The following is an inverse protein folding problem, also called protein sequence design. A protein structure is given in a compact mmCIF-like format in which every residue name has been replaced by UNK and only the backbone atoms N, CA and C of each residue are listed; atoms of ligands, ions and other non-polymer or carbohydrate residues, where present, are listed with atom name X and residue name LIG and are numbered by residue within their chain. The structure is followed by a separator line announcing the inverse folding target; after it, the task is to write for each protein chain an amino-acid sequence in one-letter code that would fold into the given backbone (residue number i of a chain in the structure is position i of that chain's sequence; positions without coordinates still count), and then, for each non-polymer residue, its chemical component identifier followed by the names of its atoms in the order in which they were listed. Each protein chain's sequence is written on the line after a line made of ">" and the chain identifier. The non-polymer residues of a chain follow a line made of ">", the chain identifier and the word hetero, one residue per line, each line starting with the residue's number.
data_IF_982731764524
#
_entry.id   IF_982731764524
#
_cell.length_a   1.000
_cell.length_b   1.000
_cell.length_c   1.000
_cell.angle_alpha   90.00
_cell.angle_beta   90.00
_cell.angle_gamma   90.00
#
_symmetry.space_group_name_H-M   'P 1'
#
loop_
_entity.id
_entity.type
_entity.pdbx_description
1 polymer ?
#
# COMPACT_ATOMS: atom_id res chain seq x y z
N UNK A 1 1.48 25.51 35.38
CA UNK A 1 0.30 25.38 34.94
C UNK A 1 -0.33 25.19 33.45
N UNK A 2 0.73 25.62 32.69
CA UNK A 2 0.94 25.74 31.60
C UNK A 2 1.14 24.82 30.13
N UNK A 3 1.60 23.59 30.39
CA UNK A 3 1.74 22.73 28.79
C UNK A 3 0.19 21.81 28.90
N UNK A 4 -0.39 21.21 29.67
CA UNK A 4 -1.58 20.56 28.82
C UNK A 4 -2.72 21.25 29.12
N UNK A 5 -2.74 22.41 29.30
CA UNK A 5 -4.00 23.41 28.62
C UNK A 5 -3.55 23.95 27.13
N UNK A 6 -2.69 24.22 27.28
CA UNK A 6 -2.09 24.69 25.61
C UNK A 6 -2.46 23.11 24.62
N UNK A 7 -2.17 21.85 24.98
CA UNK A 7 -2.42 21.00 24.20
C UNK A 7 -4.15 20.10 24.42
N UNK A 8 -4.69 20.77 25.41
CA UNK A 8 -5.97 20.39 25.26
C UNK A 8 -6.69 21.26 24.22
N UNK A 9 -6.20 22.67 24.07
CA UNK A 9 -6.56 23.57 23.12
C UNK A 9 -6.17 23.39 22.12
N UNK A 10 -4.81 23.20 21.47
CA UNK A 10 -4.37 22.54 19.84
C UNK A 10 -5.92 21.50 19.99
N UNK A 11 -5.72 20.93 20.53
CA UNK A 11 -6.70 19.24 20.35
C UNK A 11 -8.13 19.83 19.84
N UNK A 12 -8.93 20.75 20.84
CA UNK A 12 -10.17 21.24 20.77
C UNK A 12 -10.40 22.01 19.23
N UNK A 13 -9.23 23.12 18.92
CA UNK A 13 -8.92 23.57 17.45
C UNK A 13 -8.94 22.87 16.35
N UNK A 14 -8.14 21.66 16.70
CA UNK A 14 -7.71 20.71 15.23
C UNK A 14 -9.50 19.99 15.45
N UNK A 15 -10.18 19.46 16.46
CA UNK A 15 -11.56 18.81 16.28
C UNK A 15 -12.03 19.86 15.46
N UNK A 16 -12.39 21.03 15.83
CA UNK A 16 -13.22 22.05 14.97
C UNK A 16 -12.96 22.15 13.53
N UNK A 17 -11.58 22.20 13.24
CA UNK A 17 -11.02 22.10 11.38
C UNK A 17 -11.57 21.02 10.99
N UNK A 18 -11.57 19.64 12.08
CA UNK A 18 -11.78 18.62 11.13
C UNK A 18 -13.53 18.87 10.85
N UNK A 19 -14.38 18.78 12.01
CA UNK A 19 -15.82 18.97 11.72
C UNK A 19 -15.87 20.04 10.29
N UNK A 20 -15.60 20.94 10.56
CA UNK A 20 -16.22 21.94 9.53
C UNK A 20 -15.43 21.39 8.18
N UNK A 21 -14.31 20.87 7.70
CA UNK A 21 -14.11 20.15 6.74
C UNK A 21 -15.24 19.29 6.21
N UNK A 22 -15.25 18.30 7.16
CA UNK A 22 -16.48 17.16 7.27
C UNK A 22 -17.71 17.49 6.66
N UNK A 23 -18.24 18.83 7.23
CA UNK A 23 -19.36 19.57 7.22
C UNK A 23 -19.34 20.18 5.39
N UNK A 24 -18.19 21.01 5.36
CA UNK A 24 -18.03 21.28 4.04
C UNK A 24 -18.05 20.26 3.10
N UNK A 25 -17.40 18.97 3.16
CA UNK A 25 -17.75 18.03 2.03
C UNK A 25 -18.64 17.96 1.64
N UNK A 26 -19.40 17.00 2.90
CA UNK A 26 -20.87 16.78 3.12
C UNK A 26 -21.76 17.71 1.96
N UNK A 27 -21.85 19.03 2.03
CA UNK A 27 -22.63 19.78 1.63
C UNK A 27 -22.28 20.12 0.05
N UNK A 28 -20.58 19.91 -0.17
CA UNK A 28 -19.87 19.25 -1.67
C UNK A 28 -20.71 17.90 -2.61
N UNK A 29 -20.50 17.15 -1.44
CA UNK A 29 -20.90 15.78 -2.32
C UNK A 29 -22.62 15.52 -2.64
N UNK A 30 -23.69 16.41 -1.68
CA UNK A 30 -24.92 16.75 -1.80
C UNK A 30 -25.35 17.78 -3.42
N UNK A 31 -24.07 18.80 -3.21
CA UNK A 31 -24.40 20.01 -4.48
C UNK A 31 -24.14 18.92 -5.85
N UNK A 32 -22.83 18.32 -5.72
CA UNK A 32 -22.77 17.77 -7.23
C UNK A 32 -23.62 16.26 -7.54
N UNK A 33 -23.97 15.51 -5.87
CA UNK A 33 -25.12 14.29 -6.46
C UNK A 33 -26.24 14.97 -7.06
N UNK A 34 -26.79 16.32 -7.16
CA UNK A 34 -27.73 17.04 -7.22
C UNK A 34 -27.50 17.59 -8.76
N UNK A 35 -26.42 17.97 -9.33
CA UNK A 35 -26.37 18.36 -10.48
C UNK A 35 -25.94 17.12 -11.61
N UNK A 36 -25.64 16.13 -11.14
CA UNK A 36 -25.76 14.60 -11.80
C UNK A 36 -27.19 14.27 -12.34
N UNK A 37 -27.59 14.48 -10.74
CA UNK A 37 -29.43 13.87 -10.90
C UNK A 37 -29.98 14.87 -12.11
N UNK A 38 -29.72 15.91 -12.44
CA UNK A 38 -30.30 17.20 -13.14
C UNK A 38 -29.74 16.87 -14.41
N UNK A 39 -28.76 16.92 -14.67
CA UNK A 39 -28.10 16.36 -15.69
C UNK A 39 -28.75 14.85 -16.02
N UNK A 40 -28.84 13.81 -15.60
CA UNK A 40 -29.29 12.76 -15.69
C UNK A 40 -30.71 12.21 -15.84
N UNK A 41 -31.47 13.39 -15.27
CA UNK A 41 -32.62 13.46 -15.69
C UNK A 41 -33.49 14.72 -16.94
N UNK A 42 -32.78 15.31 -17.14
CA UNK A 42 -32.93 16.13 -18.28
C UNK A 42 -32.39 15.62 -19.87
N UNK A 43 -31.06 14.41 -19.57
CA UNK A 43 -30.59 13.71 -20.89
C UNK A 43 -31.70 12.43 -21.07
N UNK A 44 -32.14 12.00 -20.26
CA UNK A 44 -33.01 10.41 -20.11
C UNK A 44 -35.07 11.33 -21.03
N UNK A 45 -34.86 12.47 -20.36
CA UNK A 45 -36.08 13.66 -20.94
C UNK A 45 -35.99 13.80 -22.37
N UNK A 46 -34.59 14.18 -22.93
CA UNK A 46 -34.41 14.63 -23.89
C UNK A 46 -34.52 13.05 -24.93
N UNK A 47 -33.74 11.90 -24.72
CA UNK A 47 -34.56 10.89 -25.12
C UNK A 47 -35.33 10.17 -25.51
N UNK A 48 -36.98 10.83 -24.63
CA UNK A 48 -38.36 10.49 -24.30
C UNK A 48 -38.56 11.59 -25.90
N UNK A 49 -38.10 12.84 -25.22
CA UNK A 49 -38.91 13.74 -26.82
C UNK A 49 -37.85 13.29 -27.91
N UNK A 50 -36.59 13.25 -28.17
CA UNK A 50 -36.21 12.47 -29.45
C UNK A 50 -37.10 11.53 -29.81
N UNK A 51 -37.10 10.25 -29.18
CA UNK A 51 -37.97 9.17 -29.26
C UNK A 51 -39.57 9.71 -29.89
N UNK A 52 -39.99 10.33 -29.38
CA UNK A 52 -41.48 11.08 -29.76
C UNK A 52 -41.20 12.06 -31.49
N UNK A 53 -40.26 12.29 -31.70
CA UNK A 53 -40.07 13.88 -32.56
C UNK A 53 -39.60 12.84 -33.65
N UNK A 54 -38.67 11.40 -33.65
CA UNK A 54 -38.79 10.36 -34.68
C UNK A 54 -40.46 9.11 -35.07
N UNK A 55 -41.33 9.59 -34.42
CA UNK A 55 -42.61 8.61 -34.60
C UNK A 55 -41.97 7.79 -34.17
N UNK A 56 -40.92 7.15 -33.46
CA UNK A 56 -41.26 6.13 -32.91
C UNK A 56 -42.72 5.54 -32.21
N UNK A 57 -43.50 5.06 -33.13
CA UNK A 57 -45.03 4.46 -32.50
C UNK A 57 -44.57 3.72 -30.63
N UNK A 58 -45.59 3.76 -30.05
CA UNK A 58 -45.91 3.42 -28.65
C UNK A 58 -46.10 2.19 -28.90
N UNK A 59 -44.91 1.63 -29.44
CA UNK A 59 -44.83 -0.43 -29.36
C UNK A 59 -44.44 -0.68 -28.20
N UNK A 60 -44.77 -1.54 -27.56
CA UNK A 60 -44.68 -2.19 -26.39
C UNK A 60 -43.11 -2.35 -26.26
N UNK A 61 -42.27 -2.68 -27.42
CA UNK A 61 -40.70 -2.30 -27.19
C UNK A 61 -40.51 -1.25 -27.12
N UNK A 62 -40.92 -0.27 -27.84
CA UNK A 62 -40.74 1.10 -27.25
C UNK A 62 -40.68 1.73 -25.90
N UNK A 63 -41.73 1.05 -25.51
CA UNK A 63 -42.23 1.54 -24.00
C UNK A 63 -41.24 0.50 -22.64
N UNK A 64 -40.81 -0.69 -22.71
CA UNK A 64 -40.18 -1.41 -22.69
C UNK A 64 -38.72 -1.06 -22.66
N UNK A 65 -37.89 -0.48 -23.97
CA UNK A 65 -37.02 0.45 -23.83
C UNK A 65 -36.87 1.62 -23.29
N UNK A 66 -38.13 2.56 -23.07
CA UNK A 66 -37.92 3.80 -22.48
C UNK A 66 -37.97 3.18 -21.17
N UNK A 67 -38.53 2.54 -21.03
CA UNK A 67 -38.70 2.08 -19.32
C UNK A 67 -37.17 1.65 -18.62
N UNK A 68 -36.45 0.19 -19.36
CA UNK A 68 -35.30 0.77 -18.98
C UNK A 68 -34.30 1.47 -18.78
N UNK A 69 -34.49 2.48 -19.84
CA UNK A 69 -33.46 3.51 -19.58
C UNK A 69 -33.76 4.51 -18.28
N UNK A 70 -35.34 4.75 -17.85
CA UNK A 70 -35.47 5.42 -16.80
C UNK A 70 -35.15 4.40 -15.56
N UNK A 71 -35.03 3.25 -16.10
CA UNK A 71 -34.92 2.72 -14.43
C UNK A 71 -33.51 2.36 -14.55
N UNK A 72 -32.98 2.64 -15.15
CA UNK A 72 -30.80 2.21 -15.27
C UNK A 72 -30.65 3.42 -14.12
N UNK A 73 -29.81 2.22 -13.47
CA UNK A 73 -29.26 3.31 -11.92
C UNK A 73 -28.13 4.14 -12.01
N UNK A 74 -28.64 5.49 -11.65
CA UNK A 74 -27.86 6.93 -11.36
C UNK A 74 -26.55 6.79 -11.11
N UNK A 75 -25.74 7.60 -11.74
CA UNK A 75 -24.38 7.25 -10.58
C UNK A 75 -24.73 8.48 -9.67
N UNK A 76 -23.93 7.88 -8.79
CA UNK A 76 -23.81 8.56 -7.28
C UNK A 76 -22.50 8.86 -6.86
N UNK A 77 -22.00 9.98 -6.04
CA UNK A 77 -20.65 9.85 -6.03
C UNK A 77 -20.89 9.91 -4.24
N UNK A 78 -19.82 8.92 -4.27
CA UNK A 78 -20.06 8.32 -2.57
C UNK A 78 -18.48 9.39 -1.95
N UNK A 79 -18.70 8.98 -0.52
CA UNK A 79 -17.26 9.48 0.10
C UNK A 79 -15.91 8.88 0.01
N UNK A 80 -16.29 8.11 -0.75
CA UNK A 80 -14.74 7.13 -1.39
C UNK A 80 -13.88 8.56 -2.41
N UNK A 81 -15.03 8.43 -3.79
CA UNK A 81 -14.80 9.57 -4.67
C UNK A 81 -13.88 11.07 -4.04
N UNK A 82 -14.15 11.01 -3.38
CA UNK A 82 -13.42 12.73 -3.12
C UNK A 82 -12.21 12.56 -1.81
N UNK A 83 -12.09 10.96 -1.38
CA UNK A 83 -10.88 10.79 -0.38
C UNK A 83 -9.63 10.70 -1.28
N UNK A 84 -8.53 11.87 -0.78
CA UNK A 84 -7.05 11.59 -1.62
C UNK A 84 -6.37 10.27 -0.89
N UNK A 85 -6.43 9.33 -1.90
CA UNK A 85 -5.61 8.17 -1.92
C UNK A 85 -4.93 8.50 -1.21
N UNK A 86 -4.53 7.78 0.02
CA UNK A 86 -3.40 7.29 1.04
C UNK A 86 -2.63 6.55 0.13
N UNK A 87 -1.82 6.44 -0.65
CA UNK A 87 -0.44 5.48 -1.08
C UNK A 87 -0.18 4.94 -0.40
N UNK A 88 -0.43 3.68 0.39
CA UNK A 88 0.65 2.65 0.90
C UNK A 88 1.96 2.71 0.62
N UNK A 89 2.94 3.31 1.86
CA UNK A 89 3.92 3.29 1.49
C UNK A 89 4.71 2.18 1.70
N UNK A 90 5.39 1.16 0.84
CA UNK A 90 5.63 0.51 0.65
C UNK A 90 6.98 0.51 1.35
N UNK A 91 7.17 -0.19 2.43
CA UNK A 91 8.36 0.11 3.30
C UNK A 91 9.31 -0.47 2.20
N UNK A 92 10.94 0.47 2.72
CA UNK A 92 12.08 0.10 1.92
C UNK A 92 12.87 -0.34 2.64
N UNK A 93 13.54 -1.35 3.35
CA UNK A 93 14.83 -1.87 4.27
C UNK A 93 15.82 -0.72 3.99
N UNK A 94 16.42 -0.59 5.25
CA UNK A 94 17.05 0.51 5.81
C UNK A 94 18.32 0.01 4.70
N UNK A 95 18.89 -0.65 4.72
CA UNK A 95 19.69 -1.52 3.93
C UNK A 95 20.11 -1.28 2.11
N UNK A 96 18.67 -1.12 2.18
CA UNK A 96 18.04 -0.86 0.41
C UNK A 96 17.39 0.70 0.27
N UNK A 97 17.88 1.50 1.34
CA UNK A 97 17.81 2.81 0.87
C UNK A 97 18.70 3.69 0.24
N UNK A 98 18.49 4.69 -0.60
CA UNK A 98 19.21 5.33 -0.71
C UNK A 98 20.07 6.09 -0.29
N UNK A 99 21.69 6.58 0.07
CA UNK A 99 22.32 6.99 1.04
C UNK A 99 22.54 8.57 1.13
N UNK A 100 21.72 9.20 0.54
CA UNK A 100 21.71 10.43 -0.18
C UNK A 100 20.50 11.48 1.02
N UNK A 101 20.72 12.46 1.19
CA UNK A 101 19.87 13.17 2.53
C UNK A 101 18.82 14.22 1.00
N UNK A 102 17.92 14.45 2.34
CA UNK A 102 16.72 15.08 1.37
C UNK A 102 17.17 16.41 2.05
N UNK A 103 16.70 17.95 1.61
CA UNK A 103 16.33 18.89 2.05
C UNK A 103 15.98 19.16 3.25
N UNK A 104 15.38 17.68 4.39
CA UNK A 104 14.83 17.68 5.59
C UNK A 104 16.24 17.46 6.13
N UNK A 105 17.66 16.69 5.81
CA UNK A 105 18.43 16.18 6.62
C UNK A 105 18.45 15.05 6.74
N UNK A 106 16.78 14.19 6.38
CA UNK A 106 16.69 12.92 6.77
C UNK A 106 17.30 12.20 5.45
N UNK A 107 17.54 10.65 5.55
CA UNK A 107 17.58 10.00 4.62
C UNK A 107 16.66 9.71 3.82
N UNK A 108 17.28 9.54 2.18
CA UNK A 108 16.26 9.28 1.25
C UNK A 108 15.89 7.85 1.51
N UNK A 109 14.22 8.01 1.54
CA UNK A 109 13.67 6.49 1.89
C UNK A 109 13.21 5.77 0.48
N UNK A 110 13.86 6.28 -0.72
CA UNK A 110 13.75 5.36 -2.01
C UNK A 110 14.58 4.50 -2.05
N UNK A 111 14.86 3.04 -2.73
CA UNK A 111 15.32 2.04 -3.04
C UNK A 111 16.54 2.57 -4.11
N UNK A 112 17.45 2.14 -3.65
CA UNK A 112 19.19 2.76 -4.46
C UNK A 112 19.13 1.62 -5.49
N UNK A 113 19.63 2.34 -6.77
CA UNK A 113 19.70 1.27 -7.84
C UNK A 113 20.76 0.12 -7.54
N UNK A 114 20.58 -1.11 -8.54
CA UNK A 114 21.38 -2.06 -8.48
C UNK A 114 23.04 -1.71 -8.64
N UNK A 115 24.00 -1.83 -8.16
CA UNK A 115 25.29 -1.55 -8.41
C UNK A 115 25.44 -0.22 -7.89
N UNK A 116 24.28 0.62 -7.38
CA UNK A 116 24.57 2.25 -6.89
C UNK A 116 24.15 2.54 -5.42
N UNK A 117 24.82 3.27 -5.02
CA UNK A 117 24.16 3.78 -3.35
C UNK A 117 23.20 4.55 -3.29
N UNK A 118 22.66 4.89 -4.48
CA UNK A 118 21.62 6.42 -4.85
C UNK A 118 20.61 5.80 -5.67
N UNK A 119 19.53 6.23 -5.23
CA UNK A 119 18.16 6.05 -5.81
C UNK A 119 17.86 6.71 -7.42
N UNK A 120 17.31 6.58 -8.13
CA UNK A 120 17.58 7.24 -9.78
C UNK A 120 17.56 8.63 -9.77
N UNK A 121 16.98 9.10 -8.98
CA UNK A 121 16.91 10.46 -8.89
C UNK A 121 17.91 11.69 -7.88
N UNK A 122 18.76 10.77 -7.27
CA UNK A 122 20.17 11.07 -6.62
C UNK A 122 21.01 10.81 -7.56
N UNK A 123 20.91 9.94 -8.32
CA UNK A 123 21.76 9.86 -9.85
C UNK A 123 22.01 10.82 -10.81
N UNK A 124 20.75 11.21 -10.72
CA UNK A 124 20.31 12.43 -11.57
C UNK A 124 20.27 13.78 -11.20
N UNK A 125 20.35 14.25 -10.45
CA UNK A 125 20.34 15.22 -9.44
C UNK A 125 21.63 15.44 -8.91
N UNK A 126 22.37 16.44 -8.37
CA UNK A 126 22.81 17.36 -7.64
C UNK A 126 23.17 16.74 -6.12
N UNK A 127 23.76 15.68 -5.69
CA UNK A 127 24.02 15.20 -4.41
C UNK A 127 24.15 15.95 -3.47
N UNK A 128 22.73 16.31 -2.80
CA UNK A 128 22.41 17.57 -1.38
C UNK A 128 22.92 16.19 -0.34
N UNK A 129 24.46 16.10 0.42
CA UNK A 129 25.08 15.58 1.35
C UNK A 129 24.39 13.97 1.47
N UNK A 130 25.50 13.29 2.09
CA UNK A 130 25.78 11.48 1.48
C UNK A 130 25.69 11.42 3.75
N UNK A 131 24.90 10.24 3.78
CA UNK A 131 24.94 9.81 4.89
C UNK A 131 26.03 8.50 5.22
N UNK A 132 27.17 9.72 6.53
CA UNK A 132 28.12 8.04 6.64
C UNK A 132 27.51 7.42 7.36
N UNK A 133 27.58 5.45 7.06
CA UNK A 133 26.89 4.61 7.87
C UNK A 133 27.92 4.73 9.16
N UNK A 134 28.70 5.03 9.56
CA UNK A 134 29.46 5.20 10.96
C UNK A 134 28.99 5.68 12.01
N UNK A 135 27.87 6.36 11.83
CA UNK A 135 27.21 6.60 13.72
C UNK A 135 25.50 6.49 13.49
N UNK A 136 25.14 5.19 13.19
CA UNK A 136 23.69 5.15 13.65
C UNK A 136 23.35 3.52 13.22
N UNK A 137 23.18 3.30 14.63
CA UNK A 137 22.75 1.99 15.35
C UNK A 137 22.86 0.32 13.83
N UNK A 138 23.75 -0.43 13.70
CA UNK A 138 24.13 -1.37 13.30
C UNK A 138 22.73 -1.89 12.97
N UNK A 139 22.05 -2.07 12.05
CA UNK A 139 21.35 -3.36 11.43
C UNK A 139 21.13 -4.56 12.69
N UNK A 140 20.05 -4.71 13.94
CA UNK A 140 20.25 -5.96 14.08
C UNK A 140 19.51 -6.91 13.26
N UNK A 141 18.77 -6.45 11.99
CA UNK A 141 18.09 -7.45 11.18
C UNK A 141 18.84 -7.68 9.66
N UNK A 142 19.13 -8.73 9.43
CA UNK A 142 19.51 -9.17 8.25
C UNK A 142 18.63 -10.11 7.74
N UNK A 143 18.64 -9.78 6.03
CA UNK A 143 17.96 -10.84 5.36
C UNK A 143 18.70 -11.81 5.27
N UNK A 144 17.85 -13.46 5.64
CA UNK A 144 18.83 -14.64 5.58
C UNK A 144 17.78 -15.24 4.59
N UNK A 145 18.46 -16.02 3.41
CA UNK A 145 17.65 -16.78 2.03
C UNK A 145 18.32 -18.24 2.93
N UNK A 146 16.75 -19.03 2.68
CA UNK A 146 16.78 -19.87 3.43
C UNK A 146 15.98 -20.73 2.23
N UNK A 147 16.42 -22.39 1.98
CA UNK A 147 16.63 -23.01 0.80
C UNK A 147 15.69 -24.50 1.58
N UNK A 148 15.21 -25.26 1.20
CA UNK A 148 14.71 -26.60 1.13
C UNK A 148 16.10 -27.41 1.15
N UNK A 149 16.05 -28.72 2.15
CA UNK A 149 17.43 -30.04 1.49
C UNK A 149 16.81 -31.04 2.40
N UNK A 150 16.31 -32.14 1.20
CA UNK A 150 16.41 -33.52 1.74
C UNK A 150 17.97 -34.03 2.10
N UNK A 151 17.47 -34.04 3.38
CA UNK A 151 18.40 -35.25 4.62
C UNK A 151 18.02 -36.32 5.02
N UNK A 152 18.50 -37.26 5.09
CA UNK A 152 18.10 -38.58 4.78
C UNK A 152 16.84 -39.14 4.83
N UNK A 153 16.12 -38.36 3.76
CA UNK A 153 14.39 -38.78 3.60
C UNK A 153 13.82 -37.86 4.04
N UNK A 154 14.48 -36.94 4.96
CA UNK A 154 13.53 -35.97 5.90
C UNK A 154 13.88 -34.45 4.93
N UNK A 155 12.63 -33.68 4.79
CA UNK A 155 12.70 -32.27 4.65
C UNK A 155 13.35 -31.18 5.17
N UNK A 156 14.56 -30.39 5.40
CA UNK A 156 14.89 -29.75 6.42
C UNK A 156 14.95 -28.54 5.56
N UNK A 157 14.74 -27.15 6.26
CA UNK A 157 14.83 -25.63 5.66
C UNK A 157 16.09 -24.98 6.55
N UNK A 158 17.24 -25.03 5.74
CA UNK A 158 18.66 -24.49 5.55
C UNK A 158 19.05 -23.09 5.15
N UNK A 159 20.26 -22.61 6.18
CA UNK A 159 20.62 -20.94 4.94
C UNK A 159 22.12 -21.72 4.96
N UNK A 160 22.90 -20.20 4.49
CA UNK A 160 24.22 -20.70 4.18
C UNK A 160 24.90 -20.35 5.06
N UNK A 161 24.58 -20.41 6.39
CA UNK A 161 25.23 -20.40 7.38
C UNK A 161 25.45 -21.27 8.54
N UNK A 162 24.78 -22.33 7.71
CA UNK A 162 24.73 -23.83 8.29
C UNK A 162 23.76 -23.93 9.62
N UNK A 163 22.96 -23.17 9.50
CA UNK A 163 21.19 -23.61 10.21
C UNK A 163 20.45 -23.98 10.00
N UNK A 164 19.66 -25.08 10.46
CA UNK A 164 18.32 -25.43 10.74
C UNK A 164 17.51 -24.80 11.14
N UNK A 165 16.32 -24.75 10.32
CA UNK A 165 15.34 -24.21 11.41
C UNK A 165 13.73 -24.96 11.43
N UNK A 166 13.24 -24.69 12.19
CA UNK A 166 11.67 -25.43 13.08
C UNK A 166 11.18 -24.97 11.69
N UNK A 167 10.48 -25.76 10.81
CA UNK A 167 9.66 -25.64 9.25
C UNK A 167 8.11 -24.77 9.66
N UNK A 168 7.83 -24.72 10.86
CA UNK A 168 6.49 -23.80 11.26
C UNK A 168 7.13 -22.25 11.11
N UNK A 169 7.75 -21.84 12.10
CA UNK A 169 8.50 -20.85 11.66
C UNK A 169 8.48 -19.83 10.10
N UNK A 170 9.51 -21.25 9.45
CA UNK A 170 9.91 -20.70 8.60
C UNK A 170 8.20 -20.57 7.27
N UNK A 171 7.64 -21.74 7.69
CA UNK A 171 5.99 -21.54 6.74
C UNK A 171 5.22 -20.40 7.26
N UNK A 172 4.80 -19.75 8.56
CA UNK A 172 4.83 -18.69 9.01
C UNK A 172 5.15 -17.66 8.42
N UNK A 173 6.30 -17.26 8.11
CA UNK A 173 7.06 -15.71 7.70
C UNK A 173 7.42 -15.69 9.09
N UNK A 174 7.94 -16.17 10.04
CA UNK A 174 8.44 -15.40 11.62
C UNK A 174 9.02 -15.03 11.44
N UNK A 175 9.21 -13.69 12.27
CA UNK A 175 10.21 -13.17 12.21
C UNK A 175 11.37 -13.61 13.34
N UNK A 176 12.93 -13.61 12.89
CA UNK A 176 13.60 -14.07 13.68
C UNK A 176 13.16 -16.01 14.05
N UNK A 177 13.04 -16.78 13.06
CA UNK A 177 12.47 -18.20 12.92
C UNK A 177 13.85 -18.41 14.09
N UNK A 178 13.18 -19.81 14.96
CA UNK A 178 14.08 -20.75 16.00
C UNK A 178 14.90 -21.55 15.12
N UNK A 179 15.97 -21.67 15.60
CA UNK A 179 17.29 -22.04 15.13
C UNK A 179 17.47 -23.78 15.89
N UNK A 180 16.60 -25.04 15.22
CA UNK A 180 16.87 -26.00 15.97
C UNK A 180 18.29 -27.21 16.00
N UNK A 181 18.81 -26.69 15.02
CA UNK A 181 20.31 -27.81 14.86
C UNK A 181 21.09 -27.09 13.70
N UNK A 182 22.61 -27.54 13.63
CA UNK A 182 23.28 -27.08 12.54
C UNK A 182 23.85 -28.47 11.57
N UNK A 183 23.51 -27.84 10.36
CA UNK A 183 23.63 -28.96 9.54
C UNK A 183 25.63 -28.81 8.63
N UNK A 184 26.32 -30.12 8.74
CA UNK A 184 27.43 -30.19 7.99
C UNK A 184 27.63 -30.68 6.50
N UNK A 185 28.23 -30.17 5.38
CA UNK A 185 28.05 -30.14 4.25
C UNK A 185 29.82 -30.75 3.93
N UNK A 186 29.84 -32.24 3.94
CA UNK A 186 30.96 -32.83 3.74
C UNK A 186 31.04 -33.36 1.85
N UNK A 187 31.34 -32.59 1.16
CA UNK A 187 31.27 -33.30 -0.51
C UNK A 187 29.42 -32.78 -0.52
N UNK A 188 28.98 -33.13 -1.20
CA UNK A 188 27.87 -33.64 -1.75
C UNK A 188 26.97 -33.92 -0.81
N UNK A 189 27.53 -34.34 0.70
CA UNK A 189 26.49 -35.06 1.74
C UNK A 189 26.24 -34.35 2.97
N UNK A 190 25.02 -34.10 3.36
CA UNK A 190 24.84 -33.51 4.39
C UNK A 190 24.52 -33.94 5.21
N UNK A 191 24.44 -34.13 6.90
CA UNK A 191 24.34 -34.58 8.06
C UNK A 191 24.23 -33.41 8.49
N UNK A 192 23.29 -34.03 9.91
CA UNK A 192 22.52 -32.46 10.84
C UNK A 192 23.27 -33.71 12.12
N UNK A 193 24.69 -33.45 12.82
CA UNK A 193 25.21 -34.31 13.67
C UNK A 193 23.94 -34.37 14.94
N UNK A 194 23.90 -33.13 15.52
CA UNK A 194 22.68 -33.37 16.23
C UNK A 194 21.71 -34.01 16.84
N UNK A 195 20.68 -34.56 15.53
CA UNK A 195 20.01 -36.09 15.13
C UNK A 195 20.64 -37.01 15.02
N UNK A 196 21.94 -36.76 15.34
CA UNK A 196 22.54 -38.49 14.64
C UNK A 196 22.44 -38.91 13.12
N UNK A 197 22.24 -38.08 11.94
CA UNK A 197 21.93 -37.98 10.87
C UNK A 197 23.20 -37.57 10.15
#
# INVERSE_FOLDING_TARGET
>A
MSLNWFLIYKKIELKIIIYIIVISYKEMEKRLNKKLETYTTSFKNGIREKAMQLGLKQNEQTNQLLQYIFDYDRLTLNKEDFQKRKRVKNFVPIFDRCCAKRATNEQCTRRKKDGCEFCGTHIKGTPHGIIDSQNETKSTTQKVEVWVQEIQGIIYYIDSNNNVYQAEDIISNKHNPKIIAKYVKTGDHYSIPEFYI
#
